data_IF_689526973234
#
_entry.id   IF_689526973234
#
_cell.length_a   1.000
_cell.length_b   1.000
_cell.length_c   1.000
_cell.angle_alpha   90.00
_cell.angle_beta   90.00
_cell.angle_gamma   90.00
#
_symmetry.space_group_name_H-M   'P 1'
#
loop_
_entity.id
_entity.type
_entity.pdbx_description
1 polymer ?
#
# COMPACT_ATOMS: atom_id res chain seq x y z
N UNK A 1 -19.18 -5.31 -10.49
CA UNK A 1 -19.00 -5.67 -12.15
C UNK A 1 -18.80 -7.11 -12.36
N UNK A 2 -19.16 -7.75 -13.43
CA UNK A 2 -18.75 -8.98 -13.99
C UNK A 2 -17.61 -9.65 -13.86
N UNK A 3 -17.27 -10.83 -13.65
CA UNK A 3 -15.88 -11.40 -13.62
C UNK A 3 -14.93 -10.96 -15.11
N UNK A 4 -14.24 -10.67 -15.10
CA UNK A 4 -13.46 -10.40 -16.20
C UNK A 4 -13.73 -9.06 -16.62
N UNK A 5 -14.13 -8.03 -16.51
CA UNK A 5 -14.28 -6.93 -16.30
C UNK A 5 -13.54 -5.94 -15.97
N UNK A 6 -12.71 -5.39 -16.79
CA UNK A 6 -11.81 -4.19 -15.95
C UNK A 6 -12.47 -2.80 -15.71
N UNK A 7 -12.00 -2.44 -14.48
CA UNK A 7 -12.53 -0.90 -14.30
C UNK A 7 -11.48 -0.05 -13.92
N UNK A 8 -11.80 1.09 -14.56
CA UNK A 8 -10.64 2.02 -13.59
C UNK A 8 -10.19 2.46 -12.41
N UNK A 9 -9.68 2.42 -11.98
CA UNK A 9 -9.11 2.19 -10.41
C UNK A 9 -7.75 3.35 -9.96
N UNK A 10 -7.33 3.38 -8.96
CA UNK A 10 -6.16 3.89 -8.53
C UNK A 10 -5.69 3.33 -7.51
N UNK A 11 -4.20 3.46 -7.41
CA UNK A 11 -3.27 2.77 -5.97
C UNK A 11 -2.32 3.53 -5.67
N UNK A 12 -2.05 3.84 -4.60
CA UNK A 12 -0.45 4.43 -4.62
C UNK A 12 0.57 3.04 -4.56
N UNK A 13 1.22 4.16 -5.68
CA UNK A 13 2.78 2.39 -6.19
C UNK A 13 4.14 2.83 -5.24
N UNK A 14 4.70 1.75 -4.52
CA UNK A 14 5.74 1.81 -3.81
C UNK A 14 6.20 0.49 -3.90
N UNK A 15 7.92 0.91 -3.75
CA UNK A 15 8.83 -0.07 -4.21
C UNK A 15 8.53 -1.33 -3.63
N UNK A 16 8.47 -2.49 -3.89
CA UNK A 16 7.96 -3.85 -3.65
C UNK A 16 8.80 -4.65 -2.61
N UNK A 17 9.60 -4.43 -2.70
CA UNK A 17 10.53 -4.74 -1.60
C UNK A 17 9.77 -3.87 0.19
N UNK A 18 9.23 -2.73 0.18
CA UNK A 18 8.45 -2.88 1.07
C UNK A 18 7.24 -3.60 1.21
N UNK A 19 6.83 -4.91 0.42
CA UNK A 19 5.42 -5.04 1.08
C UNK A 19 5.47 -6.25 2.08
N UNK A 20 7.20 -7.09 2.49
CA UNK A 20 7.31 -7.77 3.61
C UNK A 20 7.66 -7.07 5.19
N UNK A 21 8.20 -6.32 5.17
CA UNK A 21 8.44 -5.21 6.45
C UNK A 21 7.03 -4.82 6.25
N UNK A 22 6.22 -4.16 5.66
CA UNK A 22 4.88 -3.49 5.48
C UNK A 22 4.00 -4.60 6.76
N UNK A 23 3.77 -6.01 6.02
CA UNK A 23 3.55 -6.90 6.38
C UNK A 23 3.60 -7.45 7.95
N UNK A 24 5.06 -7.40 8.16
CA UNK A 24 5.53 -7.78 9.84
C UNK A 24 5.19 -6.47 10.42
N UNK A 25 4.74 -5.43 10.07
CA UNK A 25 4.56 -4.34 10.95
C UNK A 25 3.49 -4.11 11.98
N UNK A 26 3.02 -3.33 13.07
CA UNK A 26 1.89 -3.34 13.54
C UNK A 26 1.38 -1.74 13.60
N UNK A 27 0.24 -1.61 12.96
CA UNK A 27 -0.68 -2.70 12.34
C UNK A 27 0.16 -3.07 10.98
N UNK A 28 -0.62 -3.94 10.58
CA UNK A 28 -0.03 -4.90 9.37
C UNK A 28 -0.66 -4.21 8.11
N UNK A 29 0.00 -4.03 6.98
CA UNK A 29 -0.28 -3.45 6.32
C UNK A 29 -0.47 -4.30 4.89
N UNK A 30 -1.14 -4.75 4.11
CA UNK A 30 -1.44 -5.77 3.28
C UNK A 30 -1.40 -4.80 1.71
N UNK A 31 -0.62 -4.63 0.78
CA UNK A 31 -1.10 -4.56 -0.41
C UNK A 31 -0.63 -5.74 -1.22
N UNK A 32 -1.24 -5.41 -2.85
CA UNK A 32 -0.80 -6.14 -3.99
C UNK A 32 0.45 -5.57 -4.43
N UNK A 33 1.41 -6.79 -4.59
CA UNK A 33 2.55 -6.56 -5.69
C UNK A 33 2.12 -7.22 -7.12
N UNK A 34 2.05 -6.03 -8.20
CA UNK A 34 2.62 -6.17 -9.70
C UNK A 34 3.77 -5.60 -9.97
N UNK A 35 4.10 -6.64 -10.73
CA UNK A 35 6.00 -6.10 -11.17
C UNK A 35 6.83 -5.91 -10.02
N UNK A 36 7.38 -4.59 -10.40
CA UNK A 36 8.16 -4.02 -9.00
C UNK A 36 7.95 -2.99 -7.96
N UNK A 37 6.29 -2.90 -7.90
CA UNK A 37 5.26 -2.34 -7.10
C UNK A 37 5.01 -2.93 -6.61
N UNK A 38 4.11 -2.40 -5.03
CA UNK A 38 3.83 -2.65 -4.32
C UNK A 38 1.95 -1.36 -4.62
N UNK A 39 1.06 -2.18 -4.64
CA UNK A 39 -0.06 -1.71 -4.66
C UNK A 39 -0.79 -1.07 -3.69
N UNK A 40 -1.28 -0.02 -2.95
CA UNK A 40 -2.05 -0.13 -1.85
C UNK A 40 -3.27 0.85 -2.46
N UNK A 41 -4.65 0.08 -2.37
CA UNK A 41 -5.42 0.48 -2.37
C UNK A 41 -6.34 1.27 -1.44
N UNK A 42 -6.21 2.55 -1.62
CA UNK A 42 -6.76 3.56 -0.21
C UNK A 42 -8.16 3.20 -0.08
N UNK A 43 -8.65 2.76 -1.47
CA UNK A 43 -10.53 2.96 -1.21
C UNK A 43 -10.73 1.29 -0.46
N UNK A 44 -10.04 0.77 0.24
CA UNK A 44 -9.89 -0.53 0.76
C UNK A 44 -9.71 -0.26 2.55
N UNK A 45 -9.45 1.19 2.58
CA UNK A 45 -8.51 1.73 4.08
C UNK A 45 -9.70 2.18 4.39
N UNK A 46 -10.44 2.24 5.39
CA UNK A 46 -11.41 3.51 6.04
C UNK A 46 -10.45 4.66 6.35
N UNK A 47 -11.24 6.20 6.39
CA UNK A 47 -10.43 7.48 6.15
C UNK A 47 -9.57 7.48 7.07
N UNK A 48 -10.08 6.81 8.34
CA UNK A 48 -9.81 7.30 9.68
C UNK A 48 -8.30 6.61 10.36
N UNK A 49 -7.93 5.51 9.54
CA UNK A 49 -6.35 4.86 9.23
C UNK A 49 -5.91 5.59 8.78
N UNK A 50 -5.71 6.80 7.59
CA UNK A 50 -5.14 7.53 6.89
C UNK A 50 -3.52 7.52 7.58
N UNK A 51 -3.57 8.43 8.41
CA UNK A 51 -2.95 8.65 9.32
C UNK A 51 -2.03 7.90 9.73
N UNK A 52 -2.34 6.22 10.33
CA UNK A 52 -1.63 4.96 11.04
C UNK A 52 -1.19 4.43 9.70
N UNK A 53 -1.88 4.26 8.50
CA UNK A 53 -1.02 3.22 7.22
C UNK A 53 0.33 4.88 7.17
N UNK A 54 -0.23 6.35 6.97
CA UNK A 54 0.80 6.67 6.62
C UNK A 54 2.25 6.58 7.24
N UNK A 55 1.92 6.16 8.94
CA UNK A 55 3.04 5.80 9.54
C UNK A 55 3.59 4.45 9.02
N UNK A 56 3.09 4.01 8.99
CA UNK A 56 3.29 2.46 8.60
C UNK A 56 4.23 2.32 7.52
N UNK A 57 3.69 2.54 6.44
CA UNK A 57 4.52 3.36 5.40
C UNK A 57 6.03 3.87 5.23
N UNK A 58 6.08 5.12 6.46
CA UNK A 58 7.45 5.50 6.89
C UNK A 58 8.11 4.98 7.31
N UNK A 59 7.63 4.00 8.65
CA UNK A 59 8.25 3.26 9.24
C UNK A 59 9.72 2.50 8.89
N UNK A 60 8.99 1.98 7.30
CA UNK A 60 9.38 0.96 6.37
C UNK A 60 10.32 1.63 5.17
N UNK A 61 9.75 2.63 4.89
CA UNK A 61 10.53 3.33 3.37
C UNK A 61 11.46 4.03 3.89
N UNK A 62 12.44 4.07 2.66
CA UNK A 62 13.49 5.16 3.08
C UNK A 62 13.16 6.49 3.26
N UNK A 63 13.40 6.82 4.43
CA UNK A 63 13.89 8.01 4.91
C UNK A 63 13.97 9.22 3.83
N UNK A 64 13.28 10.21 3.25
CA UNK A 64 12.86 11.15 2.20
C UNK A 64 14.64 11.20 2.14
N UNK A 65 14.73 10.67 0.63
CA UNK A 65 15.74 12.02 -0.31
C UNK A 65 14.98 13.22 -0.94
N UNK A 66 15.44 14.54 0.28
CA UNK A 66 15.30 15.57 -0.41
C UNK A 66 15.85 15.70 -1.99
#
# INVERSE_FOLDING_TARGET
GAPGVALPSAAVALPAGLAAPLRAGRPAVVGRVHGDRLLLDLRTVPEEDDATLLAAVLAVGPGERA
#
